data_IF_802084087293
#
_entry.id   IF_802084087293
#
_cell.length_a   1.000
_cell.length_b   1.000
_cell.length_c   1.000
_cell.angle_alpha   90.00
_cell.angle_beta   90.00
_cell.angle_gamma   90.00
#
_symmetry.space_group_name_H-M   'P 1'
#
loop_
_entity.id
_entity.type
_entity.pdbx_description
1 polymer ?
#
# COMPACT_ATOMS: atom_id res chain seq x y z
N UNK A 1 13.90 2.00 -10.28
CA UNK A 1 13.41 2.81 -9.61
C UNK A 1 14.44 4.04 -8.59
N UNK A 2 15.02 3.13 -7.78
CA UNK A 2 16.51 3.78 -6.76
C UNK A 2 17.41 4.62 -7.42
N UNK A 3 18.18 3.77 -8.89
CA UNK A 3 19.23 5.06 -9.58
C UNK A 3 18.08 5.85 -10.28
N UNK A 4 16.97 5.97 -10.30
CA UNK A 4 15.90 7.14 -10.56
C UNK A 4 15.85 8.37 -9.59
N UNK A 5 15.42 7.75 -8.86
CA UNK A 5 15.42 8.57 -7.74
C UNK A 5 16.26 9.51 -7.27
N UNK A 6 17.60 8.96 -7.11
CA UNK A 6 18.82 9.45 -6.66
C UNK A 6 19.39 10.73 -8.11
N UNK A 7 18.84 10.65 -9.15
CA UNK A 7 19.06 11.51 -10.54
C UNK A 7 18.30 12.87 -10.38
N UNK A 8 17.14 12.48 -9.55
CA UNK A 8 16.05 13.71 -9.20
C UNK A 8 16.68 14.33 -7.47
N UNK A 9 17.39 13.43 -6.88
CA UNK A 9 17.71 14.39 -5.42
C UNK A 9 17.47 13.26 -4.62
N UNK A 10 16.88 12.42 -4.55
CA UNK A 10 16.57 11.52 -3.35
C UNK A 10 17.55 11.36 -2.99
N UNK A 11 17.03 11.02 -1.58
CA UNK A 11 18.12 10.04 -0.57
C UNK A 11 17.45 8.73 -0.37
N UNK A 12 17.76 7.73 -0.66
CA UNK A 12 17.36 6.12 -0.69
C UNK A 12 17.96 5.94 0.58
N UNK A 13 16.80 5.60 1.37
CA UNK A 13 17.03 4.81 3.21
C UNK A 13 17.16 3.24 3.04
N UNK A 14 15.39 2.79 2.43
CA UNK A 14 16.00 1.45 2.33
C UNK A 14 14.99 0.85 1.19
N UNK A 15 14.88 -0.54 1.10
CA UNK A 15 13.74 -0.98 0.48
C UNK A 15 13.29 -1.67 2.05
N UNK A 16 11.53 -1.56 1.89
CA UNK A 16 10.82 -2.58 2.92
C UNK A 16 10.01 -3.63 2.05
N UNK A 17 10.55 -5.04 2.11
CA UNK A 17 9.97 -5.58 0.96
C UNK A 17 10.11 -4.99 -0.31
N UNK A 18 8.43 -5.28 -1.02
CA UNK A 18 8.40 -4.64 -2.34
C UNK A 18 8.58 -2.79 -2.34
N UNK A 19 8.08 -1.54 -1.59
CA UNK A 19 8.72 -0.87 -1.58
C UNK A 19 9.73 -0.26 -1.35
N UNK A 20 9.93 1.25 -1.87
CA UNK A 20 11.16 1.64 -1.82
C UNK A 20 11.43 2.91 -0.88
N UNK A 21 11.66 2.77 -0.44
CA UNK A 21 11.49 4.39 0.69
C UNK A 21 12.96 5.31 0.62
N UNK A 22 12.37 6.58 0.21
CA UNK A 22 13.37 7.81 0.24
C UNK A 22 12.38 8.95 0.82
N UNK A 23 13.87 9.86 0.57
CA UNK A 23 13.21 11.48 0.71
C UNK A 23 13.80 12.67 0.13
N UNK A 24 13.42 13.95 -0.20
CA UNK A 24 14.18 14.77 -1.10
C UNK A 24 14.93 15.99 0.03
N UNK A 25 16.19 15.80 0.26
CA UNK A 25 16.99 16.53 1.55
C UNK A 25 16.28 17.80 1.27
N UNK A 26 16.59 18.17 0.03
CA UNK A 26 16.35 19.79 -0.61
C UNK A 26 15.15 20.86 -0.42
N UNK A 27 13.90 19.50 -0.15
CA UNK A 27 12.76 20.13 -0.11
C UNK A 27 12.76 20.37 1.85
N UNK A 28 13.21 20.61 2.38
CA UNK A 28 13.57 20.52 3.76
C UNK A 28 13.06 22.33 3.36
N UNK A 29 13.63 23.36 2.86
CA UNK A 29 13.03 24.16 2.47
C UNK A 29 11.80 24.39 1.70
N UNK A 30 10.50 25.05 2.69
CA UNK A 30 9.40 25.13 1.62
C UNK A 30 9.33 26.09 0.55
N UNK A 31 10.21 27.00 0.61
CA UNK A 31 10.31 27.75 -0.37
C UNK A 31 11.06 27.24 -1.87
N UNK A 32 11.51 26.16 -1.48
CA UNK A 32 12.51 25.90 -2.52
C UNK A 32 11.81 25.13 -3.81
N UNK A 33 11.22 26.13 -4.49
CA UNK A 33 10.33 25.27 -5.51
C UNK A 33 10.48 24.40 -6.12
N UNK A 34 12.34 24.57 -6.82
CA UNK A 34 12.85 23.42 -7.82
C UNK A 34 12.92 22.02 -7.20
N UNK A 35 13.33 21.91 -5.40
CA UNK A 35 13.35 20.56 -5.18
C UNK A 35 11.93 19.67 -5.39
N UNK A 36 10.78 20.43 -5.66
CA UNK A 36 9.28 20.48 -5.12
C UNK A 36 8.94 19.50 -6.86
N UNK A 37 9.63 20.77 -7.79
CA UNK A 37 9.13 20.30 -8.88
C UNK A 37 10.07 18.80 -9.61
N UNK A 38 11.36 18.87 -9.01
CA UNK A 38 12.59 17.78 -9.57
C UNK A 38 11.78 16.06 -8.51
N UNK A 39 11.04 16.75 -7.58
CA UNK A 39 10.37 15.47 -6.89
C UNK A 39 8.69 15.14 -7.17
N UNK A 40 7.54 15.86 -8.09
CA UNK A 40 7.00 15.72 -9.06
C UNK A 40 7.56 15.63 -10.47
N UNK A 41 8.47 15.51 -10.56
CA UNK A 41 8.83 15.22 -11.95
C UNK A 41 9.83 13.23 -11.86
N UNK A 42 9.80 13.48 -10.82
CA UNK A 42 10.79 12.05 -10.00
C UNK A 42 9.66 11.46 -10.28
N UNK A 43 8.28 11.53 -9.87
CA UNK A 43 7.40 10.33 -9.54
C UNK A 43 6.50 10.18 -10.83
N UNK A 44 6.44 11.10 -11.47
CA UNK A 44 6.02 11.07 -13.15
C UNK A 44 6.81 10.18 -13.66
N UNK A 45 8.38 10.42 -14.00
CA UNK A 45 9.21 9.20 -15.03
C UNK A 45 9.28 7.76 -14.09
N UNK A 46 8.74 8.03 -13.02
CA UNK A 46 8.79 6.16 -12.52
C UNK A 46 7.54 6.01 -13.05
N UNK A 47 6.33 6.55 -12.94
CA UNK A 47 5.21 6.20 -13.75
C UNK A 47 5.36 5.91 -15.16
N UNK A 48 6.19 6.62 -15.69
CA UNK A 48 6.38 6.34 -17.44
C UNK A 48 7.20 5.30 -17.39
N UNK A 49 8.17 5.54 -16.70
CA UNK A 49 8.88 3.63 -16.81
C UNK A 49 8.65 2.88 -16.71
N UNK A 50 7.96 2.75 -15.95
CA UNK A 50 6.90 1.28 -15.46
C UNK A 50 6.80 0.82 -16.71
N UNK A 51 6.37 1.57 -17.82
CA UNK A 51 5.90 1.05 -19.13
C UNK A 51 7.09 0.32 -19.90
N UNK A 52 8.45 0.52 -20.05
CA UNK A 52 9.50 -0.05 -20.25
C UNK A 52 9.61 -1.04 -19.66
N UNK A 53 9.65 -1.57 -18.06
CA UNK A 53 10.01 -2.40 -17.64
C UNK A 53 9.30 -3.40 -17.89
N UNK A 54 8.16 -3.05 -17.80
CA UNK A 54 7.10 -4.03 -18.60
C UNK A 54 6.92 -5.08 -19.83
N UNK A 55 7.50 -4.01 -20.62
CA UNK A 55 8.05 -4.37 -21.91
C UNK A 55 9.19 -5.33 -21.54
N UNK A 56 10.14 -4.93 -21.16
CA UNK A 56 10.97 -5.86 -21.02
C UNK A 56 10.88 -7.21 -19.89
N UNK A 57 10.21 -7.07 -19.44
CA UNK A 57 9.49 -8.47 -18.55
C UNK A 57 8.75 -8.99 -19.44
N UNK A 58 7.69 -8.83 -20.15
CA UNK A 58 7.09 -9.31 -20.80
C UNK A 58 7.81 -10.31 -21.80
N UNK A 59 9.32 -9.31 -22.51
CA UNK A 59 10.37 -9.78 -23.10
C UNK A 59 10.45 -11.13 -23.16
N UNK A 60 10.82 -11.66 -21.44
CA UNK A 60 11.30 -12.40 -20.85
C UNK A 60 10.86 -13.44 -20.05
N UNK A 61 9.24 -13.27 -20.56
CA UNK A 61 7.73 -14.01 -19.63
C UNK A 61 7.68 -13.95 -18.50
N UNK A 62 8.00 -12.83 -17.99
CA UNK A 62 8.00 -12.44 -16.49
C UNK A 62 6.57 -11.56 -16.13
N UNK A 63 5.73 -11.44 -15.26
CA UNK A 63 4.69 -10.88 -15.20
C UNK A 63 4.56 -9.53 -14.82
N UNK A 64 3.96 -8.52 -15.55
CA UNK A 64 3.99 -7.66 -15.17
C UNK A 64 3.90 -6.48 -13.87
N UNK A 65 4.82 -6.11 -13.47
CA UNK A 65 4.30 -5.09 -12.35
C UNK A 65 4.08 -3.89 -11.95
N UNK A 66 3.22 -3.62 -11.19
CA UNK A 66 2.20 -2.59 -11.25
C UNK A 66 2.89 -1.68 -9.81
N UNK A 67 3.08 -0.21 -9.27
CA UNK A 67 3.16 0.31 -8.08
C UNK A 67 2.05 1.28 -8.03
N UNK A 68 2.26 2.40 -6.81
CA UNK A 68 1.95 3.15 -6.30
C UNK A 68 2.86 3.99 -5.69
N UNK A 69 2.52 5.30 -5.82
CA UNK A 69 3.48 6.20 -5.37
C UNK A 69 2.70 7.12 -4.23
N UNK A 70 3.17 7.60 -3.20
CA UNK A 70 3.10 8.09 -2.09
C UNK A 70 3.89 8.91 -1.27
N UNK A 71 3.61 10.76 -1.00
CA UNK A 71 4.22 11.19 -0.64
C UNK A 71 3.63 12.49 0.39
N UNK A 72 4.48 12.44 1.37
CA UNK A 72 3.69 13.87 2.35
C UNK A 72 5.13 14.37 2.73
N UNK A 73 5.01 15.75 3.27
CA UNK A 73 5.70 16.88 3.94
C UNK A 73 5.42 16.82 5.22
N UNK A 74 6.83 16.92 5.73
CA UNK A 74 7.05 17.13 7.90
C UNK A 74 8.11 16.36 7.92
N UNK A 75 8.00 16.65 9.72
CA UNK A 75 9.10 16.64 10.06
C UNK A 75 9.34 15.02 9.79
N UNK A 76 10.48 14.28 9.89
CA UNK A 76 10.95 12.84 9.96
C UNK A 76 12.40 12.89 10.70
N UNK A 77 12.68 12.00 11.24
CA UNK A 77 13.88 11.60 12.41
C UNK A 77 14.54 10.69 11.39
N UNK A 78 15.69 10.95 10.84
CA UNK A 78 16.62 9.98 10.76
C UNK A 78 17.36 9.58 11.60
N UNK A 79 17.40 7.83 11.69
CA UNK A 79 17.85 7.18 12.79
C UNK A 79 19.35 6.14 11.71
N UNK A 80 20.32 5.91 12.55
CA UNK A 80 21.37 4.83 12.15
C UNK A 80 21.74 4.18 13.09
N UNK A 81 21.19 2.86 12.42
CA UNK A 81 21.45 1.61 13.55
C UNK A 81 23.00 0.84 13.40
N UNK A 82 23.65 1.10 14.77
CA UNK A 82 24.46 0.31 14.43
C UNK A 82 24.95 -1.31 14.40
N UNK A 83 23.42 -2.13 14.14
CA UNK A 83 23.26 -3.29 14.22
C UNK A 83 23.41 -3.50 12.35
N UNK A 84 22.85 -2.87 11.71
CA UNK A 84 22.33 -2.74 10.07
C UNK A 84 22.75 -1.64 9.46
N UNK A 85 23.64 -1.89 8.77
CA UNK A 85 24.35 -0.76 7.77
C UNK A 85 23.22 -0.07 6.74
N UNK A 86 22.62 0.76 7.80
CA UNK A 86 21.17 1.60 6.83
C UNK A 86 20.58 2.52 7.70
N UNK A 87 20.27 3.54 7.43
CA UNK A 87 19.52 4.77 7.83
C UNK A 87 17.81 4.33 7.88
N UNK A 88 16.69 4.78 8.83
CA UNK A 88 15.80 3.93 9.21
C UNK A 88 14.81 5.53 9.49
N UNK A 89 14.20 5.98 8.27
CA UNK A 89 13.43 7.03 9.12
C UNK A 89 11.80 6.71 9.71
N UNK A 90 11.94 7.87 10.94
CA UNK A 90 10.94 7.45 11.93
C UNK A 90 10.36 9.22 11.49
N UNK A 91 8.71 8.78 12.56
CA UNK A 91 7.84 10.21 12.80
C UNK A 91 6.39 10.00 11.98
N UNK A 92 5.71 11.11 12.31
CA UNK A 92 4.20 10.73 11.83
C UNK A 92 4.01 11.24 10.21
N UNK A 93 5.00 11.66 9.66
CA UNK A 93 4.54 11.66 8.54
C UNK A 93 5.01 10.49 7.53
N UNK A 94 6.26 9.56 7.99
CA UNK A 94 6.17 8.34 7.69
C UNK A 94 5.23 7.35 7.61
N UNK A 95 4.12 7.54 8.32
CA UNK A 95 2.74 6.83 9.20
C UNK A 95 1.87 7.21 8.06
N UNK A 96 1.99 8.90 7.95
CA UNK A 96 0.95 8.98 7.03
C UNK A 96 0.77 8.93 6.15
N UNK A 97 2.72 8.88 4.78
CA UNK A 97 2.17 8.44 4.00
C UNK A 97 2.17 6.89 3.38
N UNK A 98 2.80 6.19 4.55
CA UNK A 98 2.43 5.01 4.24
C UNK A 98 1.04 4.54 4.13
N UNK A 99 0.36 5.09 4.81
CA UNK A 99 -1.35 4.75 4.91
C UNK A 99 -2.43 5.23 3.58
N UNK A 100 -1.70 6.79 2.94
CA UNK A 100 -2.39 7.42 1.97
C UNK A 100 -1.55 6.63 0.94
N UNK A 101 -1.06 5.70 0.92
CA UNK A 101 -0.74 4.79 -0.23
C UNK A 101 -1.57 3.85 -1.15
N UNK A 102 -2.59 3.50 0.07
CA UNK A 102 -3.27 2.81 -0.14
C UNK A 102 -4.05 3.17 -1.19
N UNK A 103 -4.35 4.19 -0.77
CA UNK A 103 -5.64 5.39 -1.58
C UNK A 103 -4.90 5.46 -3.06
N UNK A 104 -3.97 5.33 -3.31
CA UNK A 104 -3.46 5.36 -4.58
C UNK A 104 -4.25 4.41 -5.56
N UNK A 105 -4.54 4.63 -6.88
CA UNK A 105 -5.00 3.64 -8.07
C UNK A 105 -3.46 2.86 -8.16
N UNK A 106 -3.57 2.02 -8.52
CA UNK A 106 -2.89 0.92 -9.29
C UNK A 106 -1.76 1.85 -10.12
N UNK A 107 -0.28 2.27 -10.10
CA UNK A 107 0.23 3.05 -11.18
C UNK A 107 -0.35 4.90 -10.91
N UNK A 108 -0.96 5.20 -9.84
CA UNK A 108 -1.24 6.81 -9.56
C UNK A 108 0.00 7.03 -9.03
N UNK A 109 -0.48 8.32 -8.20
CA UNK A 109 0.48 9.16 -7.27
C UNK A 109 -0.46 9.45 -6.33
N UNK A 110 -0.21 9.86 -4.88
CA UNK A 110 -0.86 10.25 -4.33
C UNK A 110 -0.19 11.06 -3.27
N UNK A 111 -0.58 12.61 -2.68
CA UNK A 111 0.20 13.05 -1.88
C UNK A 111 -0.90 13.51 -0.79
N UNK A 112 0.15 13.79 0.50
CA UNK A 112 -0.76 14.36 1.67
C UNK A 112 -0.92 15.87 1.55
N UNK A 113 -1.75 15.90 2.39
CA UNK A 113 -2.48 17.61 2.74
C UNK A 113 -1.27 18.39 3.06
N UNK A 114 -0.57 18.42 3.55
CA UNK A 114 1.06 19.13 4.12
C UNK A 114 1.48 19.53 3.25
N UNK A 115 1.65 18.10 2.27
CA UNK A 115 2.78 18.31 1.23
C UNK A 115 1.94 19.23 -0.03
N UNK A 116 0.47 19.20 -0.19
CA UNK A 116 -0.58 19.54 -1.13
C UNK A 116 -0.47 20.92 -0.72
N UNK A 117 -0.46 21.65 0.67
CA UNK A 117 -0.70 23.14 1.39
C UNK A 117 1.06 24.10 0.65
N UNK A 118 1.91 23.27 0.53
CA UNK A 118 3.27 23.76 -0.04
C UNK A 118 3.19 24.19 -1.01
N UNK A 119 3.07 23.01 -2.23
CA UNK A 119 2.93 23.06 -3.78
C UNK A 119 1.95 23.79 -4.22
N UNK A 120 0.64 23.73 -3.80
CA UNK A 120 -0.28 24.29 -4.49
C UNK A 120 0.22 25.78 -4.35
N UNK A 121 1.16 27.02 -3.97
CA UNK A 121 1.06 27.94 -4.21
C UNK A 121 2.08 28.53 -5.35
N UNK A 122 3.11 27.08 -5.77
CA UNK A 122 3.63 27.53 -6.80
C UNK A 122 3.26 27.50 -8.02
N UNK A 123 3.84 28.45 -9.17
CA UNK A 123 3.22 28.76 -10.20
C UNK A 123 3.09 27.86 -11.39
N UNK A 124 4.56 27.01 -11.17
CA UNK A 124 4.95 26.19 -12.61
C UNK A 124 3.99 24.48 -12.52
N UNK A 125 3.17 24.51 -11.04
CA UNK A 125 2.66 23.65 -10.87
C UNK A 125 0.83 23.41 -11.25
N UNK A 126 0.93 24.53 -11.60
CA UNK A 126 -0.56 24.81 -12.15
C UNK A 126 -0.60 24.72 -13.59
N UNK A 127 0.13 24.71 -14.59
CA UNK A 127 0.87 24.55 -15.44
C UNK A 127 0.95 22.98 -15.93
N UNK A 128 2.03 22.42 -15.14
CA UNK A 128 2.03 20.71 -15.02
C UNK A 128 1.16 19.57 -14.90
N UNK A 129 0.52 20.08 -13.45
CA UNK A 129 -0.05 19.40 -12.77
C UNK A 129 -1.32 19.41 -12.26
N UNK A 130 -2.66 18.66 -12.36
CA UNK A 130 -3.97 18.85 -11.69
C UNK A 130 -3.84 17.53 -10.38
N UNK A 131 -3.96 18.43 -9.66
CA UNK A 131 -4.45 17.61 -8.36
C UNK A 131 -5.92 17.48 -8.08
N UNK A 132 -6.77 16.16 -7.88
CA UNK A 132 -8.01 16.05 -7.47
C UNK A 132 -7.94 15.69 -5.99
N UNK A 133 -8.69 16.65 -5.12
CA UNK A 133 -8.74 15.82 -3.44
C UNK A 133 -9.74 14.31 -3.92
N UNK A 134 -9.55 13.31 -2.90
CA UNK A 134 -9.82 11.62 -2.73
C UNK A 134 -11.09 12.05 -2.01
N UNK A 135 -11.86 11.29 -2.06
CA UNK A 135 -13.39 11.88 -1.05
C UNK A 135 -12.94 10.79 -0.24
N UNK A 136 -13.17 11.10 0.97
CA UNK A 136 -13.29 10.32 2.40
C UNK A 136 -12.13 10.76 3.17
N UNK A 137 -10.79 11.01 2.27
CA UNK A 137 -9.62 11.34 3.34
C UNK A 137 -9.23 10.26 4.05
N UNK A 138 -7.83 10.56 4.61
CA UNK A 138 -7.51 9.65 5.48
C UNK A 138 -8.15 9.94 6.91
N UNK A 139 -8.30 9.62 8.43
CA UNK A 139 -9.30 9.58 9.29
C UNK A 139 -7.73 9.44 10.34
N UNK A 140 -7.26 10.83 10.65
CA UNK A 140 -6.78 10.72 12.05
C UNK A 140 -7.12 10.94 13.39
N UNK A 141 -7.69 9.88 13.83
CA UNK A 141 -8.41 9.86 15.47
C UNK A 141 -10.11 10.08 14.89
N UNK A 142 -11.05 10.59 16.20
CA UNK A 142 -12.34 10.68 15.97
C UNK A 142 -13.25 11.49 15.06
N UNK A 143 -12.36 12.77 14.80
CA UNK A 143 -12.84 13.66 14.23
C UNK A 143 -12.47 14.19 12.89
N UNK A 144 -11.05 14.22 12.99
CA UNK A 144 -10.52 14.71 11.71
C UNK A 144 -10.02 14.31 10.42
N UNK A 145 -10.39 14.18 9.17
CA UNK A 145 -10.03 13.31 8.15
C UNK A 145 -8.53 14.55 7.70
N UNK A 146 -7.55 14.14 7.40
CA UNK A 146 -6.42 14.10 6.72
C UNK A 146 -6.61 13.76 4.76
N UNK A 147 -6.54 15.54 4.33
CA UNK A 147 -6.81 15.74 3.22
C UNK A 147 -6.05 14.16 2.10
N UNK A 148 -6.11 13.64 1.09
CA UNK A 148 -5.20 13.34 0.65
C UNK A 148 -5.46 13.61 -0.85
N UNK A 149 -4.61 13.75 -1.68
CA UNK A 149 -5.02 14.27 -3.14
C UNK A 149 -4.20 13.53 -4.36
N UNK A 150 -4.60 13.14 -5.42
CA UNK A 150 -4.23 12.36 -6.57
C UNK A 150 -3.55 13.61 -7.35
N UNK A 151 -2.39 12.97 -7.71
CA UNK A 151 -1.61 14.01 -8.48
C UNK A 151 -1.13 13.53 -10.28
N UNK A 152 -1.99 14.77 -10.76
CA UNK A 152 -2.31 14.08 -12.41
C UNK A 152 -1.17 14.59 -13.17
N UNK A 153 -0.79 14.44 -13.70
CA UNK A 153 0.49 15.21 -15.19
C UNK A 153 -0.61 15.61 -16.20
N UNK A 154 -0.49 16.84 -16.75
CA UNK A 154 -1.39 17.27 -17.52
C UNK A 154 -0.65 17.33 -19.08
N UNK A 155 0.62 16.65 -19.16
CA UNK A 155 0.92 16.30 -20.28
C UNK A 155 1.38 14.90 -20.07
N UNK A 156 0.29 13.94 -20.24
CA UNK A 156 0.61 12.82 -20.05
C UNK A 156 1.24 12.16 -21.69
N UNK A 157 1.47 12.97 -22.96
CA UNK A 157 1.43 12.67 -23.93
C UNK A 157 2.91 13.56 -24.58
N UNK A 158 3.24 14.35 -23.83
CA UNK A 158 4.41 14.68 -24.12
C UNK A 158 5.68 14.42 -23.09
N UNK A 159 6.53 13.10 -23.71
CA UNK A 159 8.24 12.44 -23.43
C UNK A 159 8.98 14.36 -23.79
N UNK A 160 8.37 15.21 -24.23
CA UNK A 160 9.46 15.93 -24.24
C UNK A 160 9.71 17.06 -23.51
N UNK A 161 8.95 17.16 -22.51
CA UNK A 161 9.38 17.40 -21.17
C UNK A 161 9.92 16.76 -20.27
N UNK A 162 10.34 15.67 -20.27
CA UNK A 162 11.46 14.15 -19.67
C UNK A 162 12.70 14.52 -19.99
N UNK A 163 12.98 14.75 -18.59
CA UNK A 163 14.81 15.20 -18.78
C UNK A 163 15.59 13.21 -19.42
N UNK A 164 15.23 13.54 -20.62
CA UNK A 164 16.04 12.29 -21.81
C UNK A 164 17.05 11.71 -21.19
N UNK A 165 18.00 12.55 -20.72
CA UNK A 165 19.32 12.31 -20.67
C UNK A 165 19.08 11.30 -19.35
N UNK A 166 18.32 11.78 -18.36
CA UNK A 166 18.08 10.77 -16.86
C UNK A 166 18.11 9.20 -17.60
N UNK A 167 16.87 9.53 -18.43
CA UNK A 167 16.30 7.41 -19.04
C UNK A 167 17.35 6.96 -19.61
N UNK A 168 18.43 7.98 -20.64
CA UNK A 168 18.93 7.34 -21.51
C UNK A 168 20.46 6.90 -20.63
N UNK A 169 20.41 7.05 -19.53
CA UNK A 169 21.54 7.25 -19.25
C UNK A 169 21.18 5.90 -18.09
N UNK A 170 20.26 5.63 -17.77
CA UNK A 170 19.75 4.43 -17.41
C UNK A 170 19.25 3.21 -18.17
N UNK A 171 18.65 3.33 -19.20
CA UNK A 171 18.30 2.25 -20.13
C UNK A 171 18.88 2.54 -21.84
N UNK A 172 19.70 3.18 -22.23
CA UNK A 172 20.47 3.67 -22.99
C UNK A 172 19.55 4.48 -24.10
N UNK A 173 19.84 4.87 -24.94
CA UNK A 173 19.82 5.51 -26.42
C UNK A 173 18.40 5.04 -27.42
N UNK A 174 18.83 3.67 -27.36
CA UNK A 174 18.09 2.95 -28.04
C UNK A 174 16.67 2.68 -27.92
N UNK A 175 16.81 2.40 -26.73
CA UNK A 175 15.22 1.91 -25.95
C UNK A 175 14.56 2.88 -25.73
N UNK A 176 15.13 4.27 -25.71
CA UNK A 176 14.05 5.52 -25.74
C UNK A 176 13.66 5.95 -26.76
N UNK A 177 14.01 5.73 -27.68
CA UNK A 177 13.49 5.77 -29.41
C UNK A 177 11.92 4.86 -29.74
N UNK A 178 11.90 4.03 -28.82
CA UNK A 178 10.95 2.83 -28.90
C UNK A 178 9.63 3.30 -28.23
N UNK A 179 9.80 4.11 -27.32
CA UNK A 179 8.94 4.97 -26.34
C UNK A 179 7.95 5.61 -26.60
N UNK A 180 8.50 6.60 -27.86
CA UNK A 180 7.93 7.57 -28.77
C UNK A 180 6.81 6.56 -29.64
N UNK A 181 7.35 5.43 -30.19
CA UNK A 181 6.37 4.69 -30.81
C UNK A 181 5.31 3.48 -30.56
N UNK A 182 5.40 3.84 -28.67
CA UNK A 182 4.12 2.60 -28.24
C UNK A 182 3.44 3.93 -27.53
N UNK A 183 3.54 4.87 -27.39
CA UNK A 183 2.53 5.84 -26.87
C UNK A 183 1.44 6.03 -27.82
N UNK A 184 1.62 5.51 -29.36
CA UNK A 184 0.60 5.77 -30.34
C UNK A 184 -0.09 4.72 -30.53
N UNK A 185 0.14 3.65 -30.17
CA UNK A 185 -0.50 2.32 -30.66
C UNK A 185 -0.74 1.81 -29.37
N UNK A 186 -1.20 1.99 -28.17
CA UNK A 186 -2.40 1.96 -27.12
C UNK A 186 -3.73 2.41 -26.80
N UNK A 187 -4.45 2.42 -28.39
CA UNK A 187 -5.75 2.34 -27.95
C UNK A 187 -6.59 0.98 -28.74
N UNK A 188 -5.76 0.03 -28.20
CA UNK A 188 -6.83 -0.94 -28.77
C UNK A 188 -6.29 -2.57 -28.53
N UNK A 189 -6.10 -2.65 -26.89
CA UNK A 189 -6.17 -4.32 -26.83
C UNK A 189 -7.03 -4.47 -25.27
N UNK A 190 -8.25 -4.82 -25.87
CA UNK A 190 -9.14 -5.76 -24.53
C UNK A 190 -8.61 -6.41 -23.38
N UNK A 191 -8.08 -6.16 -21.90
CA UNK A 191 -7.86 -7.00 -21.13
C UNK A 191 -8.83 -8.26 -20.98
N UNK A 192 -8.09 -9.06 -20.76
CA UNK A 192 -9.53 -10.43 -20.70
C UNK A 192 -10.02 -9.97 -19.13
N UNK A 193 -11.46 -10.20 -19.63
CA UNK A 193 -12.72 -10.23 -19.14
C UNK A 193 -12.54 -11.06 -17.35
N UNK A 194 -11.64 -11.86 -17.65
CA UNK A 194 -11.55 -12.79 -16.56
C UNK A 194 -10.31 -12.47 -15.38
N UNK A 195 -9.46 -11.21 -15.71
CA UNK A 195 -8.70 -11.20 -14.95
C UNK A 195 -9.88 -9.54 -13.92
N UNK A 196 -10.33 -8.90 -14.50
CA UNK A 196 -11.22 -7.91 -14.26
C UNK A 196 -12.44 -8.28 -13.02
N UNK A 197 -13.04 -9.57 -13.28
CA UNK A 197 -13.76 -10.04 -12.70
C UNK A 197 -13.31 -10.46 -11.17
N UNK A 198 -11.92 -11.50 -11.07
CA UNK A 198 -11.31 -11.23 -9.61
C UNK A 198 -11.19 -10.43 -8.85
N UNK A 199 -10.78 -9.55 -9.86
CA UNK A 199 -10.31 -8.15 -8.63
C UNK A 199 -11.80 -7.27 -8.38
N UNK A 200 -12.47 -7.39 -9.08
CA UNK A 200 -13.78 -6.60 -8.97
C UNK A 200 -14.43 -7.53 -7.68
N UNK A 201 -14.40 -8.91 -7.30
CA UNK A 201 -14.80 -9.53 -6.24
C UNK A 201 -14.05 -9.50 -4.95
N UNK A 202 -12.54 -9.07 -5.11
CA UNK A 202 -11.96 -9.16 -3.83
C UNK A 202 -12.33 -7.77 -3.20
N UNK A 203 -12.57 -6.12 -4.16
CA UNK A 203 -13.08 -5.00 -3.97
C UNK A 203 -14.60 -5.15 -3.15
N UNK A 204 -14.96 -6.23 -2.86
CA UNK A 204 -16.28 -6.52 -2.20
C UNK A 204 -15.67 -7.35 -1.16
N UNK A 205 -15.07 -8.01 -0.49
CA UNK A 205 -14.01 -9.03 0.45
C UNK A 205 -13.91 -8.31 1.67
N UNK A 206 -14.84 -8.00 2.67
CA UNK A 206 -14.51 -7.37 3.85
C UNK A 206 -13.55 -8.26 4.92
N UNK A 207 -12.50 -7.65 5.38
CA UNK A 207 -11.74 -8.79 6.11
C UNK A 207 -11.56 -8.00 7.42
N UNK A 208 -11.67 -8.16 8.45
CA UNK A 208 -11.02 -8.26 10.36
C UNK A 208 -10.20 -8.57 10.39
N UNK A 209 -9.00 -7.56 10.83
CA UNK A 209 -7.64 -8.15 11.88
C UNK A 209 -7.45 -7.50 12.87
N UNK A 210 -7.20 -8.33 13.96
CA UNK A 210 -7.56 -7.94 15.14
C UNK A 210 -6.17 -8.37 16.06
N UNK A 211 -5.04 -7.83 16.21
CA UNK A 211 -3.62 -7.70 16.82
C UNK A 211 -3.33 -6.53 17.41
N UNK A 212 -2.97 -6.79 18.83
CA UNK A 212 -2.19 -5.89 19.33
C UNK A 212 -1.10 -5.07 19.67
N UNK A 213 -0.71 -5.57 18.65
CA UNK A 213 0.36 -4.99 18.25
C UNK A 213 0.61 -4.10 16.82
N UNK A 214 0.49 -2.28 17.06
CA UNK A 214 -0.24 -1.82 16.20
C UNK A 214 0.90 -1.92 14.53
N UNK A 215 2.33 -2.14 14.73
CA UNK A 215 2.85 -2.58 13.88
C UNK A 215 2.99 -3.79 13.16
N UNK A 216 2.54 -4.65 13.34
CA UNK A 216 2.01 -6.12 12.92
C UNK A 216 0.58 -5.67 12.14
N UNK A 217 -0.06 -5.23 12.79
CA UNK A 217 -1.63 -4.84 12.14
C UNK A 217 -1.27 -3.97 10.70
N UNK A 218 -0.70 -2.81 11.18
CA UNK A 218 -0.35 -2.08 10.08
C UNK A 218 0.26 -3.13 8.92
N UNK A 219 0.71 -3.95 9.29
CA UNK A 219 1.60 -4.60 7.82
C UNK A 219 0.88 -5.18 7.51
N UNK A 220 0.31 -5.98 8.21
CA UNK A 220 -1.27 -7.17 7.63
C UNK A 220 -1.91 -6.20 6.64
N UNK A 221 -2.55 -5.18 7.25
CA UNK A 221 -3.46 -4.34 6.76
C UNK A 221 -3.29 -3.76 4.72
N UNK A 222 -1.77 -3.49 5.28
CA UNK A 222 -1.25 -2.86 4.26
C UNK A 222 -0.96 -4.25 2.92
N UNK A 223 -0.61 -5.51 3.56
CA UNK A 223 -0.95 -6.33 2.30
C UNK A 223 -1.73 -6.82 1.84
N UNK A 224 -2.88 -6.77 2.41
CA UNK A 224 -4.25 -6.78 2.01
C UNK A 224 -5.31 -6.00 1.20
N UNK A 225 -5.28 -4.63 1.86
CA UNK A 225 -5.51 -3.90 1.27
C UNK A 225 -4.42 -3.74 -0.44
N UNK A 226 -3.34 -3.81 -0.43
CA UNK A 226 -3.10 -4.04 -1.72
C UNK A 226 -3.78 -4.93 -2.61
N UNK A 227 -3.57 -6.01 -2.28
CA UNK A 227 -4.55 -7.06 -2.94
C UNK A 227 -6.24 -6.57 -3.48
N UNK A 228 -6.41 -5.70 -2.88
CA UNK A 228 -8.21 -5.06 -2.92
C UNK A 228 -8.98 -5.86 -1.96
N UNK A 229 -8.51 -6.09 -1.09
CA UNK A 229 -9.65 -6.55 0.15
C UNK A 229 -9.49 -4.80 0.66
N UNK A 230 -11.07 -5.19 1.27
CA UNK A 230 -11.20 -4.36 2.66
C UNK A 230 -11.07 -4.71 3.81
N UNK A 231 -10.30 -3.63 4.14
CA UNK A 231 -9.54 -4.33 5.57
C UNK A 231 -9.94 -3.62 7.03
N UNK A 232 -10.03 -3.84 7.81
CA UNK A 232 -10.65 -3.33 8.97
C UNK A 232 -9.99 -3.68 10.06
N UNK A 233 -9.32 -2.94 10.46
CA UNK A 233 -8.15 -3.32 11.69
C UNK A 233 -8.07 -2.72 12.90
N UNK A 234 -8.15 -3.73 14.37
CA UNK A 234 -8.16 -3.42 15.22
C UNK A 234 -7.17 -3.72 16.50
N UNK A 235 -6.29 -2.76 17.37
CA UNK A 235 -5.86 -3.09 18.51
C UNK A 235 -5.87 -3.79 19.60
N UNK A 236 -7.65 -3.26 19.86
CA UNK A 236 -8.11 -3.68 21.24
C UNK A 236 -9.50 -4.35 20.34
N UNK A 237 -9.27 -5.71 21.08
CA UNK A 237 -10.27 -6.75 20.68
C UNK A 237 -11.66 -6.58 21.37
N UNK A 238 -12.14 -5.90 22.40
CA UNK A 238 -13.36 -5.55 22.82
C UNK A 238 -14.03 -4.30 21.58
N UNK A 239 -13.15 -3.32 21.20
CA UNK A 239 -13.70 -2.72 20.02
C UNK A 239 -13.96 -3.60 18.91
N UNK A 240 -13.22 -4.37 18.47
CA UNK A 240 -13.40 -5.09 17.14
C UNK A 240 -14.39 -5.84 17.42
N UNK A 241 -14.98 -6.41 19.36
CA UNK A 241 -16.49 -7.14 18.86
C UNK A 241 -17.43 -6.68 19.09
N UNK A 242 -17.38 -5.01 19.28
CA UNK A 242 -18.28 -4.00 19.40
C UNK A 242 -18.63 -3.78 17.78
N UNK A 243 -17.74 -3.56 17.19
CA UNK A 243 -17.85 -3.45 15.90
C UNK A 243 -18.54 -4.34 15.21
N UNK A 244 -18.02 -5.75 15.15
CA UNK A 244 -18.61 -7.13 14.74
C UNK A 244 -19.83 -6.79 15.25
N UNK A 245 -20.41 -6.70 16.57
CA UNK A 245 -22.32 -6.47 16.76
C UNK A 245 -22.83 -5.98 16.37
N UNK A 246 -22.05 -4.82 15.94
CA UNK A 246 -22.90 -3.65 15.26
C UNK A 246 -22.97 -3.63 13.89
N UNK A 247 -21.98 -4.31 13.09
CA UNK A 247 -22.45 -4.96 11.91
C UNK A 247 -22.98 -5.86 11.61
N UNK A 248 -23.13 -7.22 12.20
CA UNK A 248 -23.34 -8.43 12.23
C UNK A 248 -25.17 -8.28 12.19
N UNK A 249 -25.57 -6.92 13.13
CA UNK A 249 -27.06 -6.82 13.23
C UNK A 249 -27.83 -6.13 12.11
N UNK A 250 -27.11 -5.78 11.17
CA UNK A 250 -27.48 -4.63 10.33
C UNK A 250 -27.25 -5.77 8.72
N UNK A 251 -25.90 -6.47 8.06
CA UNK A 251 -25.87 -7.31 7.60
C UNK A 251 -25.49 -9.05 7.70
N UNK A 252 -26.10 -9.52 7.48
CA UNK A 252 -25.77 -11.21 7.85
C UNK A 252 -24.30 -11.77 8.02
N UNK A 253 -23.56 -11.16 7.33
CA UNK A 253 -22.36 -11.81 6.73
C UNK A 253 -21.25 -10.54 5.85
N UNK A 254 -21.04 -9.11 7.17
CA UNK A 254 -20.34 -7.78 6.91
C UNK A 254 -18.76 -8.64 6.77
N UNK A 255 -18.24 -9.16 7.26
CA UNK A 255 -16.92 -10.01 6.91
C UNK A 255 -17.21 -11.20 6.55
N UNK A 256 -16.49 -11.33 5.13
CA UNK A 256 -15.97 -12.60 5.33
C UNK A 256 -14.91 -13.64 5.79
N UNK A 257 -13.76 -13.07 6.06
CA UNK A 257 -13.12 -13.52 6.48
C UNK A 257 -12.53 -12.53 8.45
N UNK A 258 -12.09 -12.82 9.16
CA UNK A 258 -11.99 -12.09 10.33
C UNK A 258 -10.47 -12.94 10.94
N UNK A 259 -9.28 -12.25 10.95
CA UNK A 259 -7.75 -12.97 11.30
C UNK A 259 -7.33 -12.30 13.01
N UNK A 260 -7.02 -13.47 13.43
CA UNK A 260 -7.09 -13.05 14.84
C UNK A 260 -5.55 -13.53 15.30
N UNK A 261 -5.20 -12.20 16.02
CA UNK A 261 -3.75 -12.96 16.54
C UNK A 261 -4.34 -13.44 18.49
N UNK A 262 -3.84 -14.57 18.86
CA UNK A 262 -3.86 -14.94 19.89
C UNK A 262 -3.61 -15.02 21.56
N UNK A 263 -2.52 -13.89 21.03
CA UNK A 263 -1.76 -13.62 22.64
C UNK A 263 -2.58 -11.83 22.38
N UNK A 264 -3.80 -11.70 23.04
CA UNK A 264 -4.16 -10.30 23.12
C UNK A 264 -4.42 -9.80 25.04
N UNK A 265 -4.07 -8.86 25.10
CA UNK A 265 -4.66 -8.79 26.49
C UNK A 265 -5.98 -8.19 26.77
N UNK A 266 -6.68 -8.48 27.87
CA UNK A 266 -7.87 -8.00 27.96
C UNK A 266 -8.88 -10.10 27.69
N UNK A 267 -9.04 -9.34 26.16
CA UNK A 267 -9.83 -10.47 25.91
C UNK A 267 -8.97 -11.17 24.34
N UNK A 268 -8.47 -12.61 24.89
CA UNK A 268 -7.85 -13.40 23.85
C UNK A 268 -8.14 -13.45 22.51
N UNK A 269 -7.54 -13.99 21.67
CA UNK A 269 -8.09 -14.54 20.39
C UNK A 269 -8.97 -15.83 20.24
N UNK A 270 -8.49 -16.62 21.39
CA UNK A 270 -10.25 -17.78 21.45
C UNK A 270 -11.30 -17.46 21.96
N UNK A 271 -11.12 -16.28 22.50
CA UNK A 271 -12.05 -16.18 23.61
C UNK A 271 -13.22 -15.16 22.32
N UNK A 272 -12.19 -14.59 21.96
CA UNK A 272 -12.92 -13.06 20.93
C UNK A 272 -13.75 -14.30 19.60
N UNK A 273 -12.62 -15.76 19.02
CA UNK A 273 -13.22 -16.47 18.69
C UNK A 273 -14.85 -17.36 18.65
N UNK A 274 -14.57 -17.84 19.62
CA UNK A 274 -16.07 -18.20 20.07
C UNK A 274 -17.38 -17.02 20.32
N UNK A 275 -17.30 -15.98 20.77
CA UNK A 275 -17.97 -15.30 20.70
C UNK A 275 -18.24 -14.50 19.27
N UNK A 276 -17.63 -14.26 17.87
CA UNK A 276 -17.71 -14.45 16.77
C UNK A 276 -18.47 -15.58 16.35
N UNK A 277 -18.23 -16.29 16.58
CA UNK A 277 -18.65 -17.82 16.16
C UNK A 277 -19.67 -18.04 16.46
N UNK A 278 -20.56 -17.49 17.94
CA UNK A 278 -21.56 -17.67 18.42
C UNK A 278 -22.59 -16.70 17.68
N UNK A 279 -21.97 -15.02 17.19
CA UNK A 279 -23.04 -14.55 16.53
C UNK A 279 -23.06 -14.88 15.10
N UNK A 280 -22.14 -15.27 14.57
CA UNK A 280 -22.16 -15.55 13.03
C UNK A 280 -21.31 -17.12 12.58
N UNK A 281 -22.04 -18.25 12.86
CA UNK A 281 -21.22 -19.50 12.45
C UNK A 281 -20.65 -19.67 11.35
N UNK A 282 -20.69 -18.72 10.21
CA UNK A 282 -20.35 -19.33 8.84
C UNK A 282 -19.43 -18.35 8.92
N UNK A 283 -18.96 -16.89 9.38
CA UNK A 283 -17.79 -16.33 9.27
C UNK A 283 -16.72 -17.32 9.21
N UNK A 284 -15.51 -16.99 8.11
CA UNK A 284 -14.64 -17.16 8.37
C UNK A 284 -13.22 -16.78 9.29
N UNK A 285 -12.69 -17.58 9.99
CA UNK A 285 -11.57 -17.25 10.96
C UNK A 285 -10.39 -17.46 11.02
N UNK A 286 -9.15 -16.90 10.81
CA UNK A 286 -7.94 -17.70 10.87
C UNK A 286 -7.31 -16.69 12.02
N UNK A 287 -6.45 -18.05 12.27
CA UNK A 287 -5.36 -17.54 13.76
C UNK A 287 -4.05 -17.05 13.34
N UNK A 288 -3.40 -16.12 13.66
CA UNK A 288 -2.25 -15.42 13.40
C UNK A 288 -1.02 -15.56 14.54
N UNK A 289 -0.42 -16.42 14.67
CA UNK A 289 0.22 -16.74 15.98
C UNK A 289 1.82 -17.05 16.05
N UNK A 290 2.63 -16.73 16.97
CA UNK A 290 3.79 -17.34 17.30
C UNK A 290 3.90 -18.30 17.02
N UNK A 291 5.01 -19.11 16.98
CA UNK A 291 5.24 -20.23 16.60
C UNK A 291 4.94 -21.18 17.45
N UNK A 292 4.98 -21.01 19.12
CA UNK A 292 4.72 -22.27 19.96
C UNK A 292 3.48 -22.30 20.29
N UNK A 293 2.56 -21.55 19.54
CA UNK A 293 1.05 -21.89 20.01
C UNK A 293 -0.10 -22.19 18.93
N UNK A 294 0.79 -22.76 17.69
CA UNK A 294 -0.12 -23.48 17.06
C UNK A 294 -0.37 -25.00 17.48
N UNK A 295 0.59 -25.74 18.38
CA UNK A 295 0.23 -27.26 18.80
C UNK A 295 -0.66 -27.36 19.60
N UNK A 296 -0.68 -26.02 20.56
CA UNK A 296 -1.80 -26.15 21.15
C UNK A 296 -3.29 -25.66 21.00
N UNK A 297 -2.95 -24.96 20.08
CA UNK A 297 -4.31 -24.43 19.37
C UNK A 297 -5.24 -26.02 18.94
N UNK A 298 -4.27 -26.63 18.12
CA UNK A 298 -5.18 -28.01 17.67
C UNK A 298 -5.39 -29.20 18.80
N UNK A 299 -4.98 -28.79 19.91
CA UNK A 299 -5.69 -29.33 21.34
C UNK A 299 -6.70 -28.40 21.95
N UNK A 300 -6.61 -27.22 21.48
CA UNK A 300 -8.11 -26.80 22.05
C UNK A 300 -9.24 -26.69 21.14
N UNK A 301 -8.79 -26.69 20.07
CA UNK A 301 -10.00 -26.43 19.01
C UNK A 301 -10.00 -27.65 17.79
N UNK A 302 -9.75 -29.02 18.27
CA UNK A 302 -9.86 -30.09 17.16
C UNK A 302 -10.75 -30.00 15.84
N UNK A 303 -11.49 -28.97 16.25
CA UNK A 303 -12.14 -29.12 14.43
C UNK A 303 -11.59 -27.76 13.71
N UNK A 304 -10.30 -27.00 14.78
CA UNK A 304 -9.82 -26.04 13.37
C UNK A 304 -8.42 -26.61 13.12
N UNK A 305 -8.60 -26.64 11.50
CA UNK A 305 -7.65 -27.24 10.85
C UNK A 305 -6.45 -26.83 10.86
N UNK A 306 -5.05 -27.05 10.47
CA UNK A 306 -3.94 -26.47 10.70
C UNK A 306 -3.66 -25.49 9.67
N UNK A 307 -4.61 -25.60 8.71
CA UNK A 307 -4.94 -24.62 7.55
C UNK A 307 -5.29 -22.90 8.22
N UNK A 308 -6.04 -23.20 8.81
CA UNK A 308 -6.80 -22.00 9.50
C UNK A 308 -5.36 -21.18 10.10
N UNK A 309 -4.52 -21.48 10.39
CA UNK A 309 -3.38 -21.24 11.09
C UNK A 309 -2.51 -20.47 10.81
N UNK A 310 -2.05 -19.26 11.00
CA UNK A 310 -0.72 -18.35 10.42
C UNK A 310 0.04 -18.10 11.72
N UNK A 311 1.92 -19.02 11.02
CA UNK A 311 2.56 -18.39 12.25
C UNK A 311 3.49 -16.80 11.52
N UNK A 312 3.97 -16.52 13.19
CA UNK A 312 4.49 -15.72 13.07
C UNK A 312 6.39 -15.62 13.33
N UNK A 313 6.72 -14.90 11.94
CA UNK A 313 6.54 -13.82 11.49
C UNK A 313 6.09 -14.24 10.08
N UNK A 314 5.20 -13.47 8.95
CA UNK A 314 4.19 -14.06 7.81
C UNK A 314 4.96 -13.25 6.74
N UNK A 315 5.58 -13.47 5.75
CA UNK A 315 5.74 -13.11 4.41
C UNK A 315 4.32 -13.46 3.58
N UNK A 316 4.37 -11.82 2.72
CA UNK A 316 2.98 -11.11 2.08
C UNK A 316 2.69 -12.55 0.96
N UNK A 317 3.33 -13.18 0.63
CA UNK A 317 3.05 -14.03 -0.39
C UNK A 317 2.13 -15.50 -0.07
N UNK A 318 2.57 -15.85 1.12
CA UNK A 318 2.23 -16.94 2.41
C UNK A 318 1.15 -16.61 2.35
N UNK A 319 0.64 -14.97 3.43
CA UNK A 319 -0.52 -14.93 4.15
C UNK A 319 -1.54 -14.37 3.33
N UNK A 320 -1.01 -13.86 2.08
CA UNK A 320 -2.11 -13.94 0.63
C UNK A 320 -2.29 -14.89 -0.01
N UNK A 321 -1.92 -15.65 -0.16
CA UNK A 321 -1.98 -17.44 -0.66
C UNK A 321 -3.28 -18.62 0.14
N UNK A 322 -2.76 -17.82 2.15
CA UNK A 322 -3.54 -18.87 2.53
C UNK A 322 -4.97 -18.25 2.72
N UNK A 323 -5.19 -16.54 2.73
CA UNK A 323 -6.46 -16.10 2.86
C UNK A 323 -6.91 -16.33 1.89
N UNK A 324 -6.69 -16.46 0.35
CA UNK A 324 -7.05 -16.21 -1.02
C UNK A 324 -7.95 -18.27 -0.60
N UNK A 325 -6.93 -19.19 -0.43
CA UNK A 325 -7.28 -20.64 -0.48
C UNK A 325 -8.43 -20.65 0.75
N UNK A 326 -9.00 -19.73 1.60
CA UNK A 326 -9.70 -19.81 2.71
C UNK A 326 -10.89 -18.69 2.13
N UNK A 327 -10.81 -18.08 1.62
CA UNK A 327 -11.52 -17.37 1.00
C UNK A 327 -12.61 -18.49 -0.34
N UNK A 328 -11.92 -18.99 -0.83
CA UNK A 328 -12.51 -19.74 -2.18
C UNK A 328 -12.68 -21.44 -2.08
N UNK A 329 -12.62 -21.69 -0.25
CA UNK A 329 -13.47 -22.72 -0.18
C UNK A 329 -14.65 -22.70 0.48
#
# INVERSE_FOLDING_TARGET
>A
MAALAKNYGAKIVKNAGDALIFYFPDSSDPANEAAFADMLECFTTMILVRDMINAKLHSENLPSVSYRISADYGKVEVATSNSSKGEDLFGSTMNICAKINSMAEPNGIVIGGDLYQIIKSFSFLNKGYEFRELQGGYSIGFDNKYPVYTALSKNKNNTAGLNINNINQLFGSNEVSKIKDIGAKQQSSQLSLQDSQQKQQRYSTNIMIVDDEPDTLFTYELFLSDEGYNVEAFTDPQEALKHFVKLSGAFSSYYQLVLLDIRMPRLNGLQLFNMIKTLSPNTKIMFISALDMAEELTSILPDTKYSHIIRKPVERVYLINKINSMLNN
#
